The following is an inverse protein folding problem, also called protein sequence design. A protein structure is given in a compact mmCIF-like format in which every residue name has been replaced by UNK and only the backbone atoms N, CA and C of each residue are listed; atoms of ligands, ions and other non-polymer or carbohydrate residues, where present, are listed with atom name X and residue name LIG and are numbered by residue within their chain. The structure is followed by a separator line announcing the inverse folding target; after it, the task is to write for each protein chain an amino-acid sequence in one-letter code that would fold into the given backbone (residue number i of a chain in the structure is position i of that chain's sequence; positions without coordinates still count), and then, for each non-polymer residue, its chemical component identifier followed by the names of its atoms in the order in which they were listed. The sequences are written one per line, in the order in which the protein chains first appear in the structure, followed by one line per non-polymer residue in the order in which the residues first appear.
data_IF_728559150228
#
_entry.id   IF_728559150228
#
_cell.length_a   1.000
_cell.length_b   1.000
_cell.length_c   1.000
_cell.angle_alpha   90.00
_cell.angle_beta   90.00
_cell.angle_gamma   90.00
#
_symmetry.space_group_name_H-M   'P 1'
#
loop_
_entity.id
_entity.type
_entity.pdbx_description
1 polymer ?
#
# COMPACT_ATOMS: atom_id res chain seq x y z
N UNK A 1 -8.28 -6.33 7.31
CA UNK A 1 -7.33 -7.18 7.07
C UNK A 1 -6.91 -6.94 5.69
N UNK A 2 -7.65 -7.08 4.57
CA UNK A 2 -7.36 -6.82 3.14
C UNK A 2 -6.05 -5.93 3.07
N UNK A 3 -6.46 -4.56 3.39
CA UNK A 3 -5.34 -3.73 3.64
C UNK A 3 -4.02 -3.82 3.73
N UNK A 4 -3.97 -4.80 4.78
CA UNK A 4 -2.47 -4.79 5.41
C UNK A 4 -2.05 -6.10 4.77
N UNK A 5 -2.29 -7.00 3.85
CA UNK A 5 -2.16 -8.17 2.76
C UNK A 5 -1.59 -7.44 1.84
N UNK A 6 -1.99 -6.46 1.71
CA UNK A 6 -1.45 -5.58 0.11
C UNK A 6 -0.27 -4.95 0.16
N UNK A 7 -0.09 -3.98 1.10
CA UNK A 7 0.84 -3.77 1.97
C UNK A 7 2.02 -4.63 2.84
N UNK A 8 1.68 -5.72 3.06
CA UNK A 8 2.70 -6.73 3.06
C UNK A 8 3.28 -7.44 1.93
N UNK A 9 2.80 -7.45 0.93
CA UNK A 9 2.85 -7.39 -1.11
C UNK A 9 3.73 -6.76 -1.43
N UNK A 10 3.71 -5.17 -1.20
CA UNK A 10 4.49 -4.35 -1.22
C UNK A 10 5.67 -4.32 -0.47
N UNK A 11 6.04 -4.78 0.63
CA UNK A 11 7.00 -5.13 1.41
C UNK A 11 7.36 -5.92 0.77
N UNK A 12 7.23 -7.15 0.68
CA UNK A 12 7.83 -8.25 0.15
C UNK A 12 8.25 -8.67 -1.58
N UNK A 13 7.24 -7.39 -2.50
CA UNK A 13 7.76 -6.93 -3.58
C UNK A 13 9.17 -6.47 -3.87
N UNK A 14 9.05 -5.40 -2.93
CA UNK A 14 10.01 -4.14 -2.46
C UNK A 14 11.59 -5.24 -2.06
N UNK A 15 11.39 -6.63 -1.17
CA UNK A 15 12.30 -6.64 -0.67
C UNK A 15 12.70 -7.82 -1.37
N UNK A 16 11.69 -8.64 -2.43
CA UNK A 16 12.09 -9.18 -3.62
C UNK A 16 11.70 -11.00 -3.10
N UNK A 17 11.34 -11.05 -1.89
CA UNK A 17 10.88 -12.32 -1.06
C UNK A 17 10.35 -11.97 -0.28
N UNK A 18 9.51 -13.16 0.14
CA UNK A 18 8.31 -13.18 1.36
C UNK A 18 9.67 -13.59 2.80
N UNK A 19 8.83 -13.27 3.87
CA UNK A 19 9.82 -13.66 5.03
C UNK A 19 10.26 -15.11 5.00
N UNK A 20 9.37 -15.65 4.88
CA UNK A 20 10.37 -17.22 4.24
C UNK A 20 11.40 -17.24 3.70
N UNK A 21 11.60 -16.23 2.91
CA UNK A 21 12.96 -16.19 2.04
C UNK A 21 12.81 -16.55 0.68
N UNK A 22 11.23 -17.23 0.50
CA UNK A 22 11.06 -17.92 -0.98
C UNK A 22 11.28 -16.00 -1.98
N UNK A 23 11.64 -16.54 -3.22
CA UNK A 23 11.83 -15.00 -3.85
C UNK A 23 10.13 -15.32 -4.13
N UNK A 24 9.91 -13.38 -4.35
CA UNK A 24 8.53 -13.15 -4.38
C UNK A 24 7.98 -12.69 -6.21
N UNK A 25 6.69 -13.63 -6.80
CA UNK A 25 7.25 -14.10 -7.97
C UNK A 25 6.57 -12.64 -8.85
N UNK A 26 5.27 -12.07 -8.31
CA UNK A 26 4.74 -11.33 -9.12
C UNK A 26 5.45 -9.63 -9.13
N UNK A 27 5.73 -9.03 -10.36
CA UNK A 27 6.16 -7.79 -10.47
C UNK A 27 4.68 -6.50 -9.90
N UNK A 28 4.71 -5.73 -9.38
CA UNK A 28 3.43 -5.10 -8.73
C UNK A 28 3.64 -3.74 -9.88
N UNK A 29 2.58 -3.38 -10.01
CA UNK A 29 2.40 -2.26 -10.65
C UNK A 29 2.26 -0.95 -9.46
N UNK A 30 1.29 -0.95 -8.49
CA UNK A 30 0.85 -0.40 -8.05
C UNK A 30 0.07 -0.77 -6.64
N UNK A 31 -0.18 -0.57 -5.76
CA UNK A 31 -0.43 -0.83 -4.05
C UNK A 31 -1.51 -0.11 -3.37
N UNK A 32 -2.85 -0.24 -3.47
CA UNK A 32 -3.85 0.37 -2.73
C UNK A 32 -4.08 -0.23 -1.11
N UNK A 33 -4.46 0.63 -0.60
CA UNK A 33 -4.42 0.06 1.12
C UNK A 33 -5.50 1.17 1.83
N UNK A 34 -6.76 0.69 2.32
CA UNK A 34 -8.06 1.41 2.63
C UNK A 34 -7.91 1.00 4.21
N UNK A 35 -7.77 1.77 5.25
CA UNK A 35 -8.13 1.09 6.77
C UNK A 35 -7.54 0.37 7.14
N UNK A 36 -6.35 0.28 6.48
CA UNK A 36 -5.14 -0.76 7.06
C UNK A 36 -4.50 -0.68 7.78
N UNK A 37 -2.89 -1.53 8.06
CA UNK A 37 -1.92 -1.03 8.90
C UNK A 37 -0.65 -1.85 7.82
N UNK A 38 0.54 -1.34 8.27
CA UNK A 38 1.45 -2.07 7.44
C UNK A 38 1.84 -3.27 8.85
N UNK A 39 1.60 -4.66 8.29
CA UNK A 39 2.62 -5.58 9.24
C UNK A 39 4.27 -6.04 9.10
N UNK A 40 4.66 -6.01 10.29
CA UNK A 40 6.08 -6.00 10.16
C UNK A 40 6.74 -5.00 9.62
N UNK A 41 5.96 -3.61 10.22
CA UNK A 41 6.62 -2.35 10.10
C UNK A 41 8.12 -2.08 11.00
N UNK A 42 8.49 -2.79 11.85
CA UNK A 42 9.77 -2.95 12.53
C UNK A 42 11.02 -3.13 11.60
N UNK A 43 10.50 -4.78 11.25
CA UNK A 43 11.88 -5.31 10.26
C UNK A 43 11.43 -4.82 8.75
N UNK A 44 10.90 -3.56 8.23
CA UNK A 44 10.96 -3.21 6.91
C UNK A 44 11.91 -2.35 6.52
N UNK A 45 12.46 -1.71 7.16
CA UNK A 45 13.83 -0.74 7.30
C UNK A 45 14.85 -1.82 6.81
N UNK A 46 15.29 -2.37 7.55
CA UNK A 46 16.19 -3.52 7.16
C UNK A 46 16.43 -4.19 6.13
N UNK A 47 15.32 -4.91 5.92
CA UNK A 47 14.41 -5.03 4.56
C UNK A 47 15.10 -4.29 3.54
N UNK A 48 14.73 -3.05 3.36
CA UNK A 48 14.81 -1.99 2.23
C UNK A 48 16.70 -1.64 2.03
N UNK A 49 17.05 -1.25 3.29
CA UNK A 49 18.90 -1.44 3.14
C UNK A 49 19.39 -2.39 3.14
N UNK A 50 18.77 -3.92 2.97
CA UNK A 50 19.49 -5.14 2.29
C UNK A 50 20.01 -4.64 1.41
N UNK A 51 19.67 -4.27 0.48
CA UNK A 51 19.75 -3.89 -0.91
C UNK A 51 19.37 -3.17 -1.70
N UNK A 52 20.44 -2.09 -2.59
CA UNK A 52 20.25 -1.21 -3.61
C UNK A 52 18.99 -1.57 -3.80
N UNK A 53 18.71 -2.72 -4.60
CA UNK A 53 17.68 -3.43 -5.63
C UNK A 53 16.28 -2.86 -5.07
N UNK A 54 16.52 -3.67 -3.50
CA UNK A 54 15.26 -3.74 -2.65
C UNK A 54 14.75 -1.74 -2.49
N UNK A 55 15.71 -1.04 -1.82
CA UNK A 55 15.47 0.44 -1.97
C UNK A 55 15.06 0.95 -3.48
N UNK A 56 15.61 0.75 -4.53
CA UNK A 56 15.20 1.20 -5.54
C UNK A 56 13.41 0.56 -5.86
N UNK A 57 13.20 -0.66 -5.95
CA UNK A 57 11.70 -0.82 -6.11
C UNK A 57 10.88 -0.39 -4.72
N UNK A 58 11.06 -0.17 -3.65
CA UNK A 58 10.82 0.79 -2.54
C UNK A 58 10.35 2.01 -3.22
N UNK A 59 11.37 2.68 -4.13
CA UNK A 59 10.84 4.01 -3.74
C UNK A 59 10.31 4.41 -5.19
N UNK A 60 10.05 3.09 -6.00
CA UNK A 60 9.41 3.10 -7.80
C UNK A 60 7.64 3.14 -7.52
N UNK A 61 7.60 1.81 -6.42
CA UNK A 61 6.49 1.44 -6.47
C UNK A 61 5.01 2.18 -6.24
N UNK A 62 4.08 2.68 -6.52
CA UNK A 62 3.25 3.18 -6.39
C UNK A 62 2.23 3.37 -5.41
N UNK A 63 2.41 3.85 -4.29
CA UNK A 63 1.47 3.31 -3.02
C UNK A 63 0.22 4.23 -2.60
N UNK A 64 -1.05 3.97 -2.68
CA UNK A 64 -2.44 4.71 -2.09
C UNK A 64 -3.25 4.26 -0.83
N UNK A 65 -2.75 4.86 -0.04
CA UNK A 65 -3.03 4.78 1.27
C UNK A 65 -4.00 6.17 1.78
N UNK A 66 -5.33 4.96 2.14
CA UNK A 66 -6.57 6.09 2.65
C UNK A 66 -6.62 5.22 4.00
N UNK A 67 -7.34 6.04 4.76
CA UNK A 67 -8.15 5.61 6.58
C UNK A 67 -8.55 6.76 6.93
N UNK A 68 -10.04 5.67 7.66
CA UNK A 68 -11.07 6.70 8.03
C UNK A 68 -10.00 7.29 9.76
N UNK A 69 -10.37 8.66 9.63
CA UNK A 69 -9.78 9.51 11.40
C UNK A 69 -10.61 8.69 12.40
N UNK A 70 -11.76 8.33 12.58
CA UNK A 70 -12.81 8.35 13.47
C UNK A 70 -12.69 6.40 12.84
N UNK A 71 -11.70 5.86 12.50
CA UNK A 71 -11.76 4.22 12.31
C UNK A 71 -11.73 3.42 13.91
N UNK A 72 -12.75 2.77 14.41
CA UNK A 72 -12.60 2.56 16.11
C UNK A 72 -12.09 1.00 15.38
N UNK A 73 -12.18 0.36 14.62
CA UNK A 73 -11.10 -0.88 14.62
C UNK A 73 -10.06 -0.88 14.38
N UNK A 74 -9.13 -0.09 13.30
CA UNK A 74 -7.89 0.49 13.10
C UNK A 74 -7.94 1.73 13.69
N UNK A 75 -7.54 1.96 14.34
CA UNK A 75 -7.08 3.64 14.86
C UNK A 75 -5.97 4.35 14.39
N UNK A 76 -6.42 5.70 13.81
CA UNK A 76 -5.90 6.78 13.49
C UNK A 76 -5.21 7.62 14.28
N UNK A 77 -4.22 8.02 14.02
CA UNK A 77 -3.62 9.04 15.40
C UNK A 77 -3.98 9.69 15.43
N UNK A 78 -4.71 10.96 14.30
CA UNK A 78 -4.84 11.84 14.64
C UNK A 78 -6.72 12.48 14.15
N UNK A 79 -7.74 12.07 15.07
CA UNK A 79 -9.12 12.03 14.64
C UNK A 79 -9.36 13.00 13.63
N UNK A 80 -10.16 13.02 12.86
CA UNK A 80 -11.70 13.25 12.46
C UNK A 80 -12.30 12.82 10.96
N UNK A 81 -13.47 11.96 11.20
CA UNK A 81 -14.79 12.01 10.25
C UNK A 81 -14.97 10.95 9.27
N UNK A 82 -14.26 9.89 9.34
CA UNK A 82 -14.17 9.16 8.91
C UNK A 82 -14.18 7.66 9.83
N UNK A 83 -15.21 6.39 9.57
CA UNK A 83 -15.47 5.21 10.43
C UNK A 83 -14.37 3.36 9.71
N UNK A 84 -14.88 2.50 9.93
CA UNK A 84 -14.41 1.45 9.28
C UNK A 84 -15.06 1.11 8.31
N UNK A 85 -15.07 2.18 7.02
CA UNK A 85 -15.70 1.72 6.04
C UNK A 85 -15.63 2.70 5.08
N UNK A 86 -15.72 2.51 3.60
CA UNK A 86 -15.51 3.29 2.43
C UNK A 86 -16.46 4.32 2.12
N UNK A 87 -16.30 5.46 1.67
CA UNK A 87 -17.43 6.04 1.44
C UNK A 87 -17.36 6.62 -0.29
N UNK A 88 -18.20 6.84 -0.93
CA UNK A 88 -18.09 7.29 -2.30
C UNK A 88 -17.16 8.23 -3.09
N UNK A 89 -16.71 9.32 -1.98
CA UNK A 89 -15.44 10.74 -2.46
C UNK A 89 -14.47 9.77 -2.22
N UNK A 90 -13.63 8.27 -1.47
CA UNK A 90 -13.14 7.73 -1.13
C UNK A 90 -12.77 7.21 -2.26
N UNK A 91 -13.43 6.31 -2.75
CA UNK A 91 -13.69 5.67 -4.36
C UNK A 91 -13.43 6.36 -5.40
N UNK A 92 -13.89 7.71 -5.46
CA UNK A 92 -14.04 8.39 -7.03
C UNK A 92 -12.40 8.16 -6.62
N UNK A 93 -11.24 8.78 -5.49
CA UNK A 93 -10.20 9.51 -6.04
C UNK A 93 -9.19 8.23 -6.11
N UNK A 94 -9.89 7.18 -5.37
CA UNK A 94 -9.13 5.93 -5.62
C UNK A 94 -9.20 5.60 -7.27
N UNK A 95 -10.38 5.95 -7.96
CA UNK A 95 -10.59 5.48 -9.22
C UNK A 95 -9.43 6.98 -10.55
N UNK A 96 -9.90 8.48 -9.69
CA UNK A 96 -8.67 9.19 -10.57
C UNK A 96 -7.42 8.81 -10.14
N UNK A 97 -6.98 7.80 -8.74
CA UNK A 97 -5.53 7.77 -8.84
C UNK A 97 -4.95 6.84 -9.95
N UNK A 98 -5.94 5.21 -9.63
CA UNK A 98 -5.83 4.52 -10.98
C UNK A 98 -5.35 5.00 -12.25
N UNK A 99 -6.79 5.79 -12.58
CA UNK A 99 -6.62 5.96 -14.22
C UNK A 99 -5.29 6.60 -14.57
N UNK A 100 -4.83 7.71 -13.41
CA UNK A 100 -3.49 8.53 -13.82
C UNK A 100 -1.97 7.28 -13.57
N UNK A 101 -2.64 6.70 -12.79
CA UNK A 101 -1.23 5.21 -12.66
C UNK A 101 -1.27 4.85 -13.64
N UNK A 102 -2.41 4.29 -14.45
CA UNK A 102 -2.68 2.66 -15.77
C UNK A 102 -2.25 3.92 -16.64
N UNK A 103 -2.31 5.60 -16.58
CA UNK A 103 -2.67 5.75 -18.28
C UNK A 103 -3.98 6.08 -18.98
N UNK A 104 -4.85 5.39 -18.32
CA UNK A 104 -6.53 5.28 -18.79
C UNK A 104 -6.92 6.95 -19.17
N UNK A 105 -6.32 7.82 -18.85
CA UNK A 105 -6.37 9.41 -18.78
C UNK A 105 -6.42 9.37 -20.25
N UNK A 106 -5.73 8.90 -21.06
CA UNK A 106 -5.48 9.24 -22.50
C UNK A 106 -6.08 8.40 -23.04
N UNK A 107 -7.49 8.40 -23.03
CA UNK A 107 -8.06 7.23 -24.11
C UNK A 107 -9.23 8.07 -24.47
N UNK A 108 -9.12 9.46 -24.25
CA UNK A 108 -10.32 10.07 -24.92
C UNK A 108 -9.76 11.24 -25.71
#
# INVERSE_FOLDING_TARGET
MGAAASLYSAACYAHGKFASGIPYPITLSAVISLSGWLPCSRTLRGKMESSHIAARRAASLPILLSHGRADEVVSYRNAERLGHYTIPEEMDDVGKWLSSRLGLDRSR
#
